data_IF_985652329427
#
_entry.id   IF_985652329427
#
_cell.length_a   1.000
_cell.length_b   1.000
_cell.length_c   1.000
_cell.angle_alpha   90.00
_cell.angle_beta   90.00
_cell.angle_gamma   90.00
#
_symmetry.space_group_name_H-M   'P 1'
#
loop_
_entity.id
_entity.type
_entity.pdbx_description
1 polymer ?
#
# COMPACT_ATOMS: atom_id res chain seq x y z
N UNK A 1 -15.94 10.84 16.50
CA UNK A 1 -15.72 10.68 15.03
C UNK A 1 -14.61 11.73 14.59
N UNK A 2 -14.78 12.72 14.82
CA UNK A 2 -13.17 13.42 14.27
C UNK A 2 -11.68 13.10 15.32
N UNK A 3 -11.97 12.44 16.20
CA UNK A 3 -10.35 12.20 16.91
C UNK A 3 -10.20 11.10 15.58
N UNK A 4 -10.91 10.02 15.69
CA UNK A 4 -10.56 8.65 14.53
C UNK A 4 -10.17 9.18 13.51
N UNK A 5 -11.32 10.40 12.55
CA UNK A 5 -10.26 10.61 10.92
C UNK A 5 -8.87 11.23 11.21
N UNK A 6 -9.00 12.01 12.21
CA UNK A 6 -7.42 12.56 12.46
C UNK A 6 -6.62 11.38 12.74
N UNK A 7 -6.55 10.52 13.66
CA UNK A 7 -5.60 9.75 13.36
C UNK A 7 -5.56 8.19 12.48
N UNK A 8 -6.16 8.25 12.03
CA UNK A 8 -5.73 7.99 10.31
C UNK A 8 -5.29 8.24 9.28
N UNK A 9 -5.65 9.83 9.12
CA UNK A 9 -4.81 10.62 8.25
C UNK A 9 -3.44 11.15 8.90
N UNK A 10 -3.04 10.71 10.13
CA UNK A 10 -2.06 11.89 10.80
C UNK A 10 -0.85 10.26 10.78
N UNK A 11 -1.41 9.52 11.38
CA UNK A 11 -0.11 8.36 11.85
C UNK A 11 -0.66 6.84 10.71
N UNK A 12 -1.94 7.15 10.28
CA UNK A 12 -1.74 5.48 9.59
C UNK A 12 -1.05 4.97 8.40
N UNK A 13 -0.52 3.97 8.70
CA UNK A 13 0.20 3.20 7.61
C UNK A 13 0.28 2.80 6.52
N UNK A 14 -0.90 3.01 6.02
CA UNK A 14 -1.93 3.66 5.17
C UNK A 14 -2.00 5.16 4.41
N UNK A 15 -1.57 5.91 5.37
CA UNK A 15 -1.58 7.45 4.94
C UNK A 15 -0.24 7.60 5.05
N UNK A 16 0.56 7.78 3.58
CA UNK A 16 1.87 8.03 2.86
C UNK A 16 2.22 9.57 2.77
N UNK A 17 3.12 9.77 2.90
CA UNK A 17 3.96 11.19 2.37
C UNK A 17 4.01 10.97 1.11
N UNK A 18 3.01 12.12 -0.05
CA UNK A 18 3.69 11.43 -1.73
C UNK A 18 5.19 11.90 -2.09
N UNK A 19 5.36 10.98 -2.44
CA UNK A 19 6.39 11.43 -3.85
C UNK A 19 6.17 12.48 -5.20
N UNK A 20 6.88 13.41 -4.96
CA UNK A 20 6.69 14.36 -5.82
C UNK A 20 7.47 14.46 -6.50
N UNK A 21 9.19 13.79 -6.69
CA UNK A 21 9.94 14.51 -7.12
C UNK A 21 10.19 14.42 -8.77
N UNK A 22 9.25 13.71 -9.71
CA UNK A 22 8.60 13.73 -10.66
C UNK A 22 7.13 12.85 -11.14
N UNK A 23 6.31 13.71 -12.27
CA UNK A 23 5.23 13.48 -12.41
C UNK A 23 4.83 11.98 -12.20
N UNK A 24 5.87 11.16 -13.17
CA UNK A 24 5.96 9.69 -13.00
C UNK A 24 5.68 8.68 -11.73
N UNK A 25 6.50 9.30 -10.69
CA UNK A 25 6.22 9.11 -8.93
C UNK A 25 5.29 9.27 -8.62
N UNK A 26 4.44 10.45 -8.82
CA UNK A 26 3.32 10.92 -7.82
C UNK A 26 2.04 9.50 -8.76
N UNK A 27 2.26 9.64 -10.07
CA UNK A 27 1.12 9.22 -10.45
C UNK A 27 1.68 7.46 -9.93
N UNK A 28 3.10 6.99 -10.26
CA UNK A 28 2.99 5.29 -9.48
C UNK A 28 2.47 5.60 -8.50
N UNK A 29 2.78 6.45 -7.44
CA UNK A 29 2.74 6.03 -6.01
C UNK A 29 1.45 6.27 -5.53
N UNK A 30 0.55 6.72 -6.45
CA UNK A 30 -0.98 6.97 -6.52
C UNK A 30 -1.57 5.60 -7.11
N UNK A 31 -1.16 5.06 -8.03
CA UNK A 31 -1.44 3.81 -8.39
C UNK A 31 -1.11 2.12 -7.58
N UNK A 32 -0.05 2.60 -6.35
CA UNK A 32 0.33 1.30 -6.16
C UNK A 32 -0.29 1.20 -5.24
N UNK A 33 -0.73 -0.32 -4.99
CA UNK A 33 -1.52 -1.37 -4.18
C UNK A 33 -0.36 -2.14 -2.87
N UNK A 34 -0.98 -1.87 -1.70
CA UNK A 34 -0.07 -2.77 -0.67
C UNK A 34 -0.91 -3.44 -0.03
N UNK A 35 -0.12 -4.73 0.05
CA UNK A 35 -0.76 -5.70 1.11
C UNK A 35 -0.41 -5.83 2.08
N UNK A 36 0.50 -4.89 3.02
CA UNK A 36 0.56 -4.44 3.92
C UNK A 36 -0.15 -3.30 4.79
N UNK A 37 -0.38 -3.44 6.24
CA UNK A 37 -0.92 -2.59 6.81
C UNK A 37 -1.67 -3.40 8.01
N UNK A 38 -2.45 -2.57 9.11
CA UNK A 38 -3.31 -3.51 9.89
C UNK A 38 -4.39 -4.27 9.20
N UNK A 39 -4.68 -5.79 9.59
CA UNK A 39 -5.22 -6.53 8.95
C UNK A 39 -4.44 -7.24 7.81
N UNK A 40 -3.46 -6.95 7.20
CA UNK A 40 -2.94 -7.15 5.90
C UNK A 40 -1.50 -8.24 6.74
N UNK A 41 -0.67 -8.55 5.48
CA UNK A 41 0.46 -9.15 5.92
C UNK A 41 1.53 -8.17 6.59
N UNK A 42 2.04 -8.95 7.40
CA UNK A 42 3.80 -8.38 8.05
C UNK A 42 4.59 -9.07 7.44
N UNK A 43 6.12 -7.96 6.91
CA UNK A 43 6.97 -8.59 6.39
C UNK A 43 7.62 -9.99 6.66
N UNK A 44 7.68 -9.96 7.62
CA UNK A 44 8.36 -10.97 8.44
C UNK A 44 7.96 -12.22 8.10
N UNK A 45 6.38 -12.21 8.14
CA UNK A 45 5.80 -13.66 8.09
C UNK A 45 4.69 -13.72 6.42
N UNK A 46 5.24 -12.91 5.63
CA UNK A 46 4.95 -13.15 4.21
C UNK A 46 5.70 -13.95 3.62
N UNK A 47 5.06 -15.16 3.01
CA UNK A 47 5.69 -16.43 2.61
C UNK A 47 5.95 -16.47 1.30
N UNK A 48 6.89 -17.40 0.47
CA UNK A 48 6.93 -17.07 -0.79
C UNK A 48 5.75 -17.09 -1.43
N UNK A 49 4.82 -18.16 -1.36
CA UNK A 49 3.19 -18.07 -1.81
C UNK A 49 2.55 -16.82 -2.53
N UNK A 50 3.05 -16.47 -1.40
CA UNK A 50 2.04 -14.46 -1.43
C UNK A 50 3.07 -13.52 -1.85
N UNK A 51 3.97 -13.96 -2.57
CA UNK A 51 5.30 -12.80 -3.51
C UNK A 51 5.49 -13.49 -4.21
N UNK A 52 5.09 -15.05 -4.97
CA UNK A 52 5.01 -15.17 -6.34
C UNK A 52 4.38 -14.35 -7.75
N UNK A 53 4.42 -14.14 -8.49
CA UNK A 53 3.41 -13.90 -9.52
C UNK A 53 2.39 -15.12 -9.77
N UNK A 54 1.38 -14.48 -9.36
CA UNK A 54 -0.08 -16.10 -10.16
C UNK A 54 -0.92 -15.61 -11.31
N UNK A 55 -0.40 -16.68 -12.33
CA UNK A 55 -1.36 -16.63 -13.07
C UNK A 55 -2.83 -15.56 -13.32
N UNK A 56 -3.44 -15.50 -12.70
CA UNK A 56 -4.45 -14.39 -12.78
C UNK A 56 -4.23 -12.71 -12.57
N UNK A 57 -3.02 -12.72 -12.74
CA UNK A 57 -2.14 -11.33 -12.22
C UNK A 57 -2.46 -10.58 -13.44
N UNK A 58 -2.80 -11.54 -14.60
CA UNK A 58 -2.89 -11.08 -15.93
C UNK A 58 -3.64 -9.90 -16.06
N UNK A 59 -3.22 -8.62 -16.53
CA UNK A 59 -4.41 -7.74 -17.28
C UNK A 59 -5.13 -7.20 -15.39
N UNK A 60 -4.95 -6.90 -14.37
CA UNK A 60 -5.10 -6.74 -13.18
C UNK A 60 -4.10 -6.13 -12.33
N UNK A 61 -2.95 -6.35 -11.92
CA UNK A 61 -2.20 -5.49 -11.16
C UNK A 61 -1.06 -4.78 -11.85
#
# INVERSE_FOLDING_TARGET
>A
VVAAIKEFFGTSQLSQFMDQNNPLSGLTLKRRLSALGPGGLSRERAGLEVRDVHPSHYGRM
#
